data_IF_898887470045
#
_entry.id   IF_898887470045
#
_cell.length_a   1.000
_cell.length_b   1.000
_cell.length_c   1.000
_cell.angle_alpha   90.00
_cell.angle_beta   90.00
_cell.angle_gamma   90.00
#
_symmetry.space_group_name_H-M   'P 1'
#
loop_
_entity.id
_entity.type
_entity.pdbx_description
1 polymer ?
#
# COMPACT_ATOMS: atom_id res chain seq x y z
N UNK A 1 -55.57 47.18 -0.65
CA UNK A 1 -54.80 48.64 -0.44
C UNK A 1 -53.50 49.28 -0.94
N UNK A 2 -53.57 49.82 -1.98
CA UNK A 2 -52.16 50.54 -1.85
C UNK A 2 -52.30 51.44 -1.44
N UNK A 3 -51.34 52.50 -0.57
CA UNK A 3 -50.32 53.54 -1.41
C UNK A 3 -48.60 53.12 -1.53
N UNK A 4 -47.85 53.22 -2.52
CA UNK A 4 -47.48 55.14 -2.90
C UNK A 4 -46.83 55.58 -2.10
N UNK A 5 -45.42 55.67 -2.67
CA UNK A 5 -44.61 56.39 -1.63
C UNK A 5 -43.30 56.53 -2.56
N UNK A 6 -43.37 57.46 -3.65
CA UNK A 6 -42.49 57.94 -4.13
C UNK A 6 -41.71 59.08 -4.12
N UNK A 7 -40.18 59.46 -4.16
CA UNK A 7 -39.77 60.49 -5.01
C UNK A 7 -39.32 61.37 -4.03
N UNK A 8 -38.57 62.49 -3.75
CA UNK A 8 -37.77 63.43 -4.12
C UNK A 8 -36.05 63.32 -3.55
N UNK A 9 -35.18 63.45 -4.64
CA UNK A 9 -34.91 64.39 -5.37
C UNK A 9 -33.83 65.21 -5.03
N UNK A 10 -32.55 65.89 -4.97
CA UNK A 10 -31.62 66.33 -6.04
C UNK A 10 -30.13 66.32 -5.50
N UNK A 11 -29.18 66.14 -5.89
CA UNK A 11 -27.59 66.76 -6.30
C UNK A 11 -27.05 66.17 -6.40
N UNK A 12 -26.22 65.92 -7.92
CA UNK A 12 -25.61 66.42 -8.46
C UNK A 12 -24.13 66.17 -8.64
N UNK A 13 -23.38 65.03 -9.06
CA UNK A 13 -22.75 65.31 -9.80
C UNK A 13 -21.20 66.14 -9.69
N UNK A 14 -19.80 65.32 -9.79
CA UNK A 14 -18.76 65.70 -9.96
C UNK A 14 -18.34 64.53 -10.44
N UNK A 15 -17.23 64.19 -12.11
CA UNK A 15 -16.48 63.71 -12.15
C UNK A 15 -15.28 63.75 -11.38
N UNK A 16 -14.54 62.69 -11.67
CA UNK A 16 -13.06 62.59 -11.74
C UNK A 16 -12.62 61.10 -11.46
N UNK A 17 -12.02 60.56 -12.65
CA UNK A 17 -10.92 59.45 -13.00
C UNK A 17 -10.52 58.68 -12.00
N UNK A 18 -10.29 57.86 -11.19
CA UNK A 18 -9.06 57.18 -11.09
C UNK A 18 -9.20 55.51 -11.11
N UNK A 19 -8.34 55.41 -12.01
CA UNK A 19 -7.59 54.21 -12.95
C UNK A 19 -8.02 52.87 -12.21
N UNK A 20 -8.68 51.85 -13.18
CA UNK A 20 -8.84 50.63 -12.78
C UNK A 20 -6.92 49.82 -12.87
N UNK A 21 -6.77 50.20 -11.91
CA UNK A 21 -4.63 49.97 -12.37
C UNK A 21 -5.39 48.42 -11.97
N UNK A 22 -5.00 47.45 -12.75
CA UNK A 22 -4.92 45.76 -12.68
C UNK A 22 -4.48 45.45 -11.92
N UNK A 23 -4.78 44.62 -10.80
CA UNK A 23 -4.20 43.77 -10.42
C UNK A 23 -3.58 42.71 -11.21
N UNK A 24 -2.57 41.96 -11.84
CA UNK A 24 -2.19 41.06 -12.85
C UNK A 24 -1.59 40.71 -11.36
N UNK A 25 -1.68 39.67 -10.91
CA UNK A 25 -1.82 38.28 -10.13
C UNK A 25 -1.14 38.15 -10.84
N UNK A 26 0.50 37.89 -11.39
CA UNK A 26 1.40 37.31 -12.39
C UNK A 26 1.19 35.60 -11.91
N UNK A 27 0.80 34.92 -12.75
CA UNK A 27 0.23 33.31 -12.53
C UNK A 27 1.83 33.14 -13.37
N UNK A 28 2.85 31.87 -12.04
CA UNK A 28 3.63 31.80 -12.92
C UNK A 28 3.40 30.61 -13.90
N UNK A 29 3.18 30.66 -15.06
CA UNK A 29 2.82 29.89 -16.15
C UNK A 29 3.82 28.39 -15.66
N UNK A 30 3.15 27.00 -15.22
CA UNK A 30 3.45 26.20 -15.40
C UNK A 30 3.95 25.43 -16.47
N UNK A 31 5.47 25.67 -16.73
CA UNK A 31 5.94 24.94 -18.15
C UNK A 31 5.78 23.96 -18.14
N UNK A 32 6.08 22.84 -19.33
CA UNK A 32 6.12 21.37 -19.15
C UNK A 32 6.89 20.78 -18.54
N UNK A 33 6.78 20.24 -17.35
CA UNK A 33 7.64 19.47 -16.59
C UNK A 33 8.37 18.55 -17.47
N UNK A 34 9.45 18.30 -18.09
CA UNK A 34 9.97 17.83 -18.55
C UNK A 34 9.89 16.32 -17.54
N UNK A 35 9.52 14.92 -18.20
CA UNK A 35 9.18 14.25 -17.31
C UNK A 35 11.03 13.36 -17.73
N UNK A 36 11.97 13.97 -16.97
CA UNK A 36 13.64 13.55 -16.78
C UNK A 36 13.43 11.85 -16.60
N UNK A 37 14.02 11.21 -16.97
CA UNK A 37 14.46 10.10 -17.54
C UNK A 37 14.63 9.28 -16.03
N UNK A 38 13.34 8.77 -15.50
CA UNK A 38 13.92 7.86 -14.63
C UNK A 38 14.87 6.92 -14.80
N UNK A 39 16.24 7.64 -14.29
CA UNK A 39 17.43 6.45 -14.03
C UNK A 39 16.96 5.42 -13.27
N UNK A 40 16.10 3.98 -13.81
CA UNK A 40 15.62 3.21 -13.24
C UNK A 40 17.08 2.70 -12.39
N UNK A 41 16.81 2.95 -11.29
CA UNK A 41 18.12 2.80 -9.74
C UNK A 41 18.55 0.90 -10.56
N UNK A 42 19.67 0.15 -10.99
CA UNK A 42 20.11 -0.99 -10.34
C UNK A 42 18.97 -1.43 -9.57
N UNK A 43 18.32 -2.68 -9.81
CA UNK A 43 17.36 -3.56 -9.11
C UNK A 43 18.70 -4.10 -8.05
N UNK A 44 18.39 -3.68 -6.66
CA UNK A 44 19.09 -4.33 -5.78
C UNK A 44 19.29 -6.07 -5.60
N UNK A 45 21.10 -6.78 -5.22
CA UNK A 45 21.15 -7.94 -5.64
C UNK A 45 19.89 -8.66 -5.33
N UNK A 46 19.56 -9.79 -5.96
CA UNK A 46 18.68 -10.51 -5.65
C UNK A 46 18.86 -11.55 -4.26
N UNK A 47 17.90 -10.96 -3.44
CA UNK A 47 18.27 -11.39 -1.96
C UNK A 47 17.63 -12.79 -2.22
N UNK A 48 18.74 -14.25 -1.48
CA UNK A 48 17.98 -15.77 -1.74
C UNK A 48 17.36 -15.94 -0.39
N UNK A 49 17.15 -15.11 0.58
CA UNK A 49 16.03 -14.98 1.42
C UNK A 49 15.19 -13.97 1.92
N UNK A 50 14.10 -14.01 2.59
CA UNK A 50 12.99 -12.99 3.11
C UNK A 50 13.94 -11.77 3.55
N UNK A 51 13.41 -10.35 4.04
CA UNK A 51 13.98 -9.92 4.97
C UNK A 51 13.48 -10.13 6.05
N UNK A 52 14.10 -9.89 6.97
CA UNK A 52 13.91 -10.04 8.37
C UNK A 52 12.70 -9.65 8.69
N UNK A 53 12.25 -8.37 8.36
CA UNK A 53 10.71 -7.55 9.05
C UNK A 53 9.26 -8.82 7.85
N UNK A 54 10.07 -9.18 6.92
CA UNK A 54 8.57 -10.24 6.48
C UNK A 54 8.82 -11.60 7.37
N UNK A 55 10.05 -11.81 7.68
CA UNK A 55 9.77 -13.07 8.79
C UNK A 55 9.76 -12.94 9.72
N UNK A 56 9.99 -11.45 10.53
CA UNK A 56 9.03 -11.26 11.71
C UNK A 56 7.33 -11.05 11.63
N UNK A 57 6.98 -10.33 10.58
CA UNK A 57 5.45 -10.50 10.23
C UNK A 57 4.89 -11.79 10.40
N UNK A 58 5.46 -12.64 9.45
CA UNK A 58 5.64 -13.91 9.72
C UNK A 58 5.24 -14.91 10.62
N UNK A 59 6.32 -14.96 11.37
CA UNK A 59 5.96 -15.49 12.43
C UNK A 59 4.89 -14.82 13.37
N UNK A 60 4.50 -13.51 13.47
CA UNK A 60 3.44 -13.01 14.43
C UNK A 60 1.95 -13.24 13.62
N UNK A 61 2.05 -13.52 11.96
CA UNK A 61 0.64 -13.84 11.46
C UNK A 61 0.60 -15.25 12.45
N UNK A 62 1.30 -16.40 12.15
CA UNK A 62 1.20 -17.65 12.11
C UNK A 62 1.04 -17.60 13.57
N UNK A 63 1.35 -17.14 14.60
CA UNK A 63 1.12 -17.45 16.00
C UNK A 63 0.08 -16.61 16.18
N UNK A 64 -0.59 -16.12 15.69
CA UNK A 64 -2.02 -15.29 16.21
C UNK A 64 -3.15 -16.20 15.37
N UNK A 65 -2.50 -17.12 14.37
CA UNK A 65 -3.20 -17.63 13.68
C UNK A 65 -3.40 -19.30 14.47
N UNK A 66 -2.59 -19.90 14.71
CA UNK A 66 -3.23 -20.92 15.78
C UNK A 66 -2.91 -20.50 17.17
N UNK A 67 -2.91 -19.26 17.78
CA UNK A 67 -4.33 -18.94 18.69
C UNK A 67 -5.56 -18.57 18.58
N UNK A 68 -5.84 -18.54 16.97
CA UNK A 68 -7.21 -18.26 16.67
C UNK A 68 -8.04 -19.47 16.25
N UNK A 69 -7.25 -20.65 16.16
CA UNK A 69 -7.55 -22.00 15.83
C UNK A 69 -7.62 -22.50 16.89
N UNK A 70 -7.15 -22.63 18.13
CA UNK A 70 -7.08 -22.65 19.50
C UNK A 70 -6.12 -23.65 19.58
N UNK A 71 -5.34 -23.82 18.71
CA UNK A 71 -3.78 -24.86 18.42
C UNK A 71 -2.91 -24.62 19.40
N UNK A 72 -1.99 -25.38 19.96
CA UNK A 72 -0.59 -25.24 19.94
C UNK A 72 -0.05 -24.69 19.42
N UNK A 73 0.98 -23.39 19.75
CA UNK A 73 1.69 -22.36 18.80
C UNK A 73 2.99 -23.63 18.77
N UNK A 74 2.94 -24.48 18.06
CA UNK A 74 3.96 -25.33 18.23
C UNK A 74 4.94 -25.51 17.03
N UNK A 75 5.68 -26.18 16.34
CA UNK A 75 6.41 -26.22 15.22
C UNK A 75 5.19 -26.50 13.85
N UNK A 76 4.82 -27.38 13.97
CA UNK A 76 3.68 -27.94 13.09
C UNK A 76 2.91 -26.93 12.63
N UNK A 77 2.25 -26.41 13.92
CA UNK A 77 0.99 -24.98 13.45
C UNK A 77 1.74 -24.10 12.76
N UNK A 78 3.25 -23.41 13.89
CA UNK A 78 3.61 -22.28 13.13
C UNK A 78 4.11 -22.39 12.07
N UNK A 79 4.39 -23.55 11.57
CA UNK A 79 4.77 -23.73 9.82
C UNK A 79 4.09 -23.85 9.13
N UNK A 80 2.99 -24.37 9.22
CA UNK A 80 1.59 -24.63 8.69
C UNK A 80 1.11 -23.10 7.88
N UNK A 81 0.82 -22.55 9.13
CA UNK A 81 0.79 -21.03 8.68
C UNK A 81 1.46 -19.88 7.99
N UNK A 82 2.87 -20.27 8.51
CA UNK A 82 3.73 -19.77 7.47
C UNK A 82 4.08 -19.78 6.37
N UNK A 83 3.77 -21.61 6.08
CA UNK A 83 3.90 -21.76 4.38
C UNK A 83 3.18 -20.82 3.65
N UNK A 84 1.77 -20.59 3.63
CA UNK A 84 1.13 -19.68 3.06
C UNK A 84 1.91 -18.22 2.29
N UNK A 85 2.68 -17.90 2.93
CA UNK A 85 4.03 -16.75 2.67
C UNK A 85 4.71 -17.40 1.86
N UNK A 86 5.25 -18.47 2.74
CA UNK A 86 7.13 -18.56 2.15
C UNK A 86 7.30 -19.27 1.09
N UNK A 87 5.70 -20.13 0.51
CA UNK A 87 5.66 -20.27 -0.90
C UNK A 87 6.28 -19.70 -2.10
N UNK A 88 6.21 -18.27 -1.23
CA UNK A 88 6.57 -16.73 -2.81
C UNK A 88 8.25 -16.77 -2.50
N UNK A 89 8.60 -17.70 -3.98
CA UNK A 89 10.26 -17.15 -3.81
C UNK A 89 10.61 -15.95 -3.84
N UNK A 90 11.56 -15.76 -2.97
CA UNK A 90 12.36 -14.04 -2.78
C UNK A 90 13.33 -13.67 -3.37
N UNK A 91 13.49 -14.05 -4.02
CA UNK A 91 14.28 -14.11 -5.30
C UNK A 91 13.70 -13.65 -6.54
N UNK A 92 12.19 -14.17 -6.78
CA UNK A 92 12.09 -13.57 -7.71
C UNK A 92 11.00 -12.21 -7.52
N UNK A 93 11.04 -10.99 -8.59
CA UNK A 93 10.22 -9.56 -7.60
C UNK A 93 8.81 -9.79 -7.84
N UNK A 94 8.63 -10.19 -8.37
CA UNK A 94 6.22 -11.08 -9.03
C UNK A 94 6.20 -11.51 -8.12
N UNK A 95 7.02 -12.82 -7.41
CA UNK A 95 6.21 -13.39 -6.27
C UNK A 95 6.37 -12.88 -4.62
N UNK A 96 7.79 -12.46 -4.76
CA UNK A 96 7.98 -11.19 -4.15
C UNK A 96 7.16 -10.14 -3.57
N UNK A 97 6.21 -9.62 -4.48
CA UNK A 97 5.41 -8.86 -4.60
C UNK A 97 3.45 -9.50 -3.98
N UNK A 98 3.73 -10.33 -4.23
CA UNK A 98 2.62 -11.64 -4.04
C UNK A 98 2.79 -11.53 -2.62
N UNK A 99 3.91 -11.98 -2.15
CA UNK A 99 4.06 -12.26 -0.56
C UNK A 99 4.06 -10.83 -0.22
N UNK A 100 4.40 -9.77 -0.44
CA UNK A 100 4.15 -8.55 0.60
C UNK A 100 2.99 -8.30 0.49
N UNK A 101 1.80 -8.63 -0.29
CA UNK A 101 0.48 -8.10 -0.93
C UNK A 101 -0.11 -9.54 0.38
N UNK A 102 0.10 -10.74 0.17
CA UNK A 102 -0.15 -11.04 1.01
C UNK A 102 -0.28 -11.28 2.39
N UNK A 103 1.05 -10.99 3.09
CA UNK A 103 1.40 -10.22 4.48
C UNK A 103 0.36 -9.37 4.50
N UNK A 104 0.24 -7.98 3.89
CA UNK A 104 -0.51 -6.87 4.22
C UNK A 104 -1.80 -7.06 4.20
N UNK A 105 -2.53 -8.15 3.43
CA UNK A 105 -4.14 -9.15 3.40
C UNK A 105 -4.08 -9.72 4.88
N UNK A 106 -3.16 -10.66 5.46
CA UNK A 106 -3.29 -11.23 6.58
C UNK A 106 -2.75 -10.13 8.14
N UNK A 107 -2.37 -9.30 7.81
CA UNK A 107 -2.43 -7.79 9.07
C UNK A 107 -3.50 -7.49 8.95
N UNK A 108 -3.91 -7.00 8.29
CA UNK A 108 -5.09 -6.28 8.34
C UNK A 108 -6.16 -7.58 8.66
N UNK A 109 -6.13 -8.91 8.49
CA UNK A 109 -7.34 -9.57 8.89
C UNK A 109 -6.95 -10.14 9.90
N UNK A 110 -5.92 -10.08 10.82
CA UNK A 110 -6.01 -11.03 11.91
C UNK A 110 -5.83 -10.07 13.08
N UNK A 111 -5.11 -8.41 12.90
CA UNK A 111 -4.42 -7.28 13.71
C UNK A 111 -5.20 -5.58 13.03
N UNK A 112 -6.16 -5.30 12.48
CA UNK A 112 -6.77 -4.68 11.79
C UNK A 112 -5.67 -3.22 11.41
N UNK A 113 -4.40 -4.06 11.17
CA UNK A 113 -3.22 -3.02 10.75
C UNK A 113 -3.23 -3.22 9.20
N UNK A 114 -2.90 -1.52 8.92
CA UNK A 114 -2.92 -1.30 7.48
C UNK A 114 -4.35 -1.45 6.37
N UNK A 115 -5.48 -1.95 6.78
CA UNK A 115 -6.10 -2.19 6.21
C UNK A 115 -7.27 -1.24 5.07
N UNK A 116 -6.85 0.01 5.45
CA UNK A 116 -7.37 1.24 4.53
C UNK A 116 -6.48 1.29 3.21
N UNK A 117 -5.16 0.53 3.06
CA UNK A 117 -4.40 0.76 2.39
C UNK A 117 -4.15 -0.87 1.47
N UNK A 118 -5.23 -1.55 2.08
CA UNK A 118 -4.80 -2.72 1.53
C UNK A 118 -6.12 -3.40 0.56
N UNK A 119 -6.28 -4.04 -0.37
CA UNK A 119 -7.73 -4.33 -0.69
C UNK A 119 -6.97 -5.67 -1.40
N UNK A 120 -8.22 -6.94 -0.37
CA UNK A 120 -7.85 -7.91 -0.82
C UNK A 120 -7.98 -8.73 -1.69
N UNK A 121 -8.69 -8.16 -2.94
CA UNK A 121 -8.96 -8.31 -4.10
C UNK A 121 -8.00 -8.19 -5.03
N UNK A 122 -6.85 -7.78 -4.82
CA UNK A 122 -5.43 -7.53 -5.02
C UNK A 122 -4.60 -8.45 -5.32
N UNK A 123 -4.72 -9.19 -4.33
CA UNK A 123 -4.01 -10.45 -4.47
C UNK A 123 -4.70 -11.37 -5.16
N UNK A 124 -5.88 -11.36 -5.25
CA UNK A 124 -6.45 -11.95 -6.32
C UNK A 124 -6.18 -11.58 -7.72
N UNK A 125 -6.44 -10.24 -8.10
CA UNK A 125 -5.70 -10.58 -9.54
C UNK A 125 -4.26 -10.43 -9.55
N UNK A 126 -3.43 -10.07 -8.32
CA UNK A 126 -2.59 -10.81 -8.40
C UNK A 126 -2.00 -11.91 -8.56
N UNK A 127 -2.51 -12.88 -8.55
CA UNK A 127 -2.13 -14.36 -8.26
C UNK A 127 -2.77 -14.70 -9.91
N UNK A 128 -4.05 -14.11 -10.45
CA UNK A 128 -4.63 -14.52 -11.69
C UNK A 128 -3.33 -13.81 -12.59
N UNK A 129 -3.20 -12.77 -12.74
CA UNK A 129 -2.29 -12.44 -13.72
C UNK A 129 -0.42 -13.25 -14.10
N UNK A 130 -0.22 -14.00 -12.88
CA UNK A 130 0.63 -14.89 -12.85
C UNK A 130 0.25 -15.81 -13.32
N UNK A 131 -0.66 -16.26 -13.25
CA UNK A 131 -0.74 -17.90 -13.65
C UNK A 131 -1.57 -17.39 -14.84
N UNK A 132 -2.10 -16.63 -15.46
CA UNK A 132 -2.30 -16.02 -17.13
C UNK A 132 -0.96 -16.11 -17.66
N UNK A 133 -0.15 -15.97 -17.17
CA UNK A 133 1.20 -16.07 -18.25
C UNK A 133 2.03 -17.38 -17.99
N UNK A 134 1.66 -17.86 -17.38
CA UNK A 134 2.79 -19.40 -16.84
C UNK A 134 3.35 -19.10 -15.61
N UNK A 135 3.20 -18.36 -14.68
CA UNK A 135 4.42 -17.65 -14.52
C UNK A 135 4.35 -18.60 -12.42
N UNK A 136 5.16 -19.57 -12.37
CA UNK A 136 4.45 -20.39 -10.81
C UNK A 136 5.36 -19.86 -9.57
N UNK A 137 4.66 -19.59 -8.84
CA UNK A 137 5.20 -18.81 -7.40
C UNK A 137 5.04 -19.87 -6.59
N UNK A 138 4.73 -20.87 -6.91
CA UNK A 138 4.61 -22.04 -5.53
C UNK A 138 5.45 -22.89 -5.41
N UNK A 139 6.37 -23.11 -4.33
CA UNK A 139 7.52 -23.90 -3.84
C UNK A 139 7.52 -24.01 -2.45
N UNK A 140 8.24 -25.60 -1.99
CA UNK A 140 8.03 -25.89 -0.61
C UNK A 140 9.00 -24.55 -0.05
N UNK A 141 8.64 -24.36 1.19
CA UNK A 141 9.55 -23.90 1.88
C UNK A 141 10.78 -24.22 2.23
N UNK A 142 11.73 -23.51 2.56
CA UNK A 142 13.64 -24.34 2.53
C UNK A 142 13.43 -24.00 4.36
N UNK A 143 14.28 -25.59 4.78
CA UNK A 143 14.85 -25.50 6.14
C UNK A 143 14.88 -24.30 6.39
N UNK A 144 16.19 -23.61 5.84
CA UNK A 144 16.43 -21.99 6.59
C UNK A 144 15.15 -21.60 7.29
N UNK A 145 14.46 -21.24 6.08
CA UNK A 145 12.92 -20.12 6.18
C UNK A 145 12.08 -20.54 7.59
N UNK A 146 11.63 -22.29 7.18
CA UNK A 146 10.82 -22.80 8.39
C UNK A 146 11.74 -22.57 9.72
N UNK A 147 13.01 -22.68 9.96
CA UNK A 147 14.01 -22.80 11.31
C UNK A 147 13.41 -21.10 11.05
N UNK A 148 14.04 -20.42 10.57
CA UNK A 148 14.00 -18.42 10.72
C UNK A 148 12.69 -18.05 11.43
N UNK A 149 11.63 -18.79 10.84
CA UNK A 149 10.80 -18.76 11.21
C UNK A 149 9.83 -19.23 12.80
N UNK A 150 10.29 -20.37 13.22
CA UNK A 150 10.23 -20.76 14.31
C UNK A 150 11.01 -20.32 15.39
N UNK A 151 12.06 -19.63 14.77
CA UNK A 151 13.25 -18.95 15.92
C UNK A 151 12.28 -18.05 16.21
N UNK A 152 11.99 -17.19 15.20
CA UNK A 152 11.08 -15.47 15.65
C UNK A 152 9.82 -15.99 16.07
N UNK A 153 9.41 -16.99 16.01
CA UNK A 153 7.71 -16.96 16.91
C UNK A 153 8.23 -17.69 18.32
N UNK A 154 9.63 -17.84 18.69
CA UNK A 154 9.62 -18.22 19.99
C UNK A 154 9.44 -19.59 20.19
N UNK A 155 8.85 -20.54 19.18
CA UNK A 155 8.75 -22.04 19.06
C UNK A 155 10.40 -22.26 20.12
N UNK A 156 9.81 -23.30 20.79
CA UNK A 156 11.17 -24.36 21.98
C UNK A 156 11.58 -25.77 21.12
#
# INVERSE_FOLDING_TARGET
MRPEGSSLLVLVVACAFLACACSEAAQPAAGPRTAGDAIAQPAPPRVRTYPAADLERMARIAAARCKKANTPSDAACLVDHASTFLRYPPEDPDCRYVAGTALSVAECSEFEEGCLSVDPGDLVRQLDALQGVGKDCQRDPTDVERAAVLKLAGAK
#
